data_IF_856185665158
#
_entry.id   IF_856185665158
#
_cell.length_a   1.000
_cell.length_b   1.000
_cell.length_c   1.000
_cell.angle_alpha   90.00
_cell.angle_beta   90.00
_cell.angle_gamma   90.00
#
_symmetry.space_group_name_H-M   'P 1'
#
loop_
_entity.id
_entity.type
_entity.pdbx_description
1 polymer ?
#
# COMPACT_ATOMS: atom_id res chain seq x y z
N UNK A 1 10.81 -21.80 7.33
CA UNK A 1 10.29 -20.91 6.14
C UNK A 1 11.08 -21.90 5.01
N UNK A 2 10.12 -22.59 4.07
CA UNK A 2 10.99 -22.48 2.87
C UNK A 2 10.39 -22.46 1.52
N UNK A 3 9.15 -21.87 1.87
CA UNK A 3 8.58 -20.40 0.63
C UNK A 3 7.82 -19.19 1.24
N UNK A 4 7.54 -18.69 0.36
CA UNK A 4 6.27 -17.48 0.39
C UNK A 4 6.01 -17.36 -0.77
N UNK A 5 4.11 -17.51 -1.08
CA UNK A 5 3.85 -17.47 -2.38
C UNK A 5 3.35 -15.95 -2.24
N UNK A 6 3.46 -15.32 -3.26
CA UNK A 6 2.90 -14.07 -3.51
C UNK A 6 1.75 -14.72 -5.06
N UNK A 7 0.84 -14.20 -4.95
CA UNK A 7 -0.17 -14.15 -5.89
C UNK A 7 0.22 -13.17 -6.78
N UNK A 8 0.12 -13.67 -8.22
CA UNK A 8 -0.28 -13.31 -9.38
C UNK A 8 -0.84 -11.62 -9.44
N UNK A 9 -0.11 -10.54 -9.39
CA UNK A 9 -0.93 -9.14 -9.65
C UNK A 9 -2.08 -9.52 -10.40
N UNK A 10 -2.90 -8.99 -10.12
CA UNK A 10 -4.12 -8.42 -11.12
C UNK A 10 -3.95 -7.48 -12.61
N UNK A 11 -4.93 -7.50 -13.75
CA UNK A 11 -4.45 -6.78 -14.45
C UNK A 11 -4.59 -5.35 -13.76
N UNK A 12 -4.17 -4.01 -14.52
CA UNK A 12 -4.48 -2.62 -14.13
C UNK A 12 -4.34 -2.55 -12.49
N UNK A 13 -3.79 -3.70 -11.73
CA UNK A 13 -2.71 -3.40 -10.13
C UNK A 13 -1.68 -3.01 -10.70
N UNK A 14 -0.95 -2.18 -9.07
CA UNK A 14 -0.57 -2.27 -8.41
C UNK A 14 0.64 -1.74 -7.34
N UNK A 15 1.50 -1.70 -6.75
CA UNK A 15 2.43 -1.83 -5.57
C UNK A 15 3.13 -0.35 -5.28
N UNK A 16 3.16 0.03 -4.11
CA UNK A 16 4.36 1.03 -3.67
C UNK A 16 4.40 1.24 -2.59
N UNK A 17 6.16 0.90 -2.17
CA UNK A 17 6.50 1.18 -1.15
C UNK A 17 7.46 2.39 -0.29
N UNK A 18 6.74 2.78 0.62
CA UNK A 18 7.25 4.52 0.85
C UNK A 18 7.90 3.98 2.32
N UNK A 19 8.97 4.40 2.22
CA UNK A 19 10.14 4.39 3.53
C UNK A 19 10.26 5.65 3.93
N UNK A 20 9.87 6.38 5.66
CA UNK A 20 9.96 7.87 5.83
C UNK A 20 11.03 7.51 6.50
N UNK A 21 12.52 7.94 5.64
CA UNK A 21 13.87 7.35 6.58
C UNK A 21 14.56 8.91 6.58
N UNK A 22 15.19 9.06 8.10
CA UNK A 22 16.23 10.59 7.77
C UNK A 22 17.48 11.03 7.17
N UNK A 23 17.62 9.76 6.41
CA UNK A 23 18.63 9.91 5.95
C UNK A 23 18.49 9.05 4.44
N UNK A 24 19.40 9.40 3.35
CA UNK A 24 18.33 9.24 1.87
C UNK A 24 19.04 7.71 1.36
N UNK A 25 20.15 6.99 2.16
CA UNK A 25 21.23 5.84 1.52
C UNK A 25 20.03 4.59 2.67
N UNK A 26 21.26 4.11 3.63
CA UNK A 26 20.36 2.97 4.31
C UNK A 26 20.07 3.52 5.55
N UNK A 27 18.66 3.44 5.97
CA UNK A 27 18.31 3.44 7.64
C UNK A 27 17.26 2.58 7.58
N UNK A 28 16.79 2.53 9.14
CA UNK A 28 15.73 1.95 9.57
C UNK A 28 14.14 2.89 9.52
N UNK A 29 13.11 2.69 8.88
CA UNK A 29 11.70 3.12 8.31
C UNK A 29 11.44 4.00 9.74
N UNK A 30 11.37 5.37 10.09
CA UNK A 30 11.06 5.60 11.21
C UNK A 30 9.04 5.21 10.92
N UNK A 31 8.55 5.35 9.85
CA UNK A 31 7.38 4.87 9.36
C UNK A 31 7.78 3.99 7.87
N UNK A 32 7.01 2.78 7.47
CA UNK A 32 6.79 2.15 6.44
C UNK A 32 5.81 2.44 5.59
N UNK A 33 5.47 2.88 4.71
CA UNK A 33 3.77 2.58 3.72
C UNK A 33 3.81 1.83 3.01
N UNK A 34 2.91 0.57 2.90
CA UNK A 34 3.13 -0.49 1.50
C UNK A 34 1.45 0.02 0.80
N UNK A 35 1.28 -0.03 -0.22
CA UNK A 35 -0.13 0.38 -0.83
C UNK A 35 -0.06 -0.61 -2.09
N UNK A 36 -1.17 -1.50 -1.84
CA UNK A 36 -1.33 -2.32 -3.30
C UNK A 36 -2.67 -2.10 -3.59
N UNK A 37 -3.07 -1.87 -5.38
CA UNK A 37 -4.67 -1.26 -5.21
C UNK A 37 -4.68 -2.19 -7.10
N UNK A 38 -6.13 -2.11 -7.01
CA UNK A 38 -6.63 -2.37 -8.55
C UNK A 38 -7.65 -1.71 -9.34
N UNK A 39 -6.91 -0.91 -10.28
CA UNK A 39 -7.86 0.00 -11.05
C UNK A 39 -8.88 -1.05 -12.10
N UNK A 40 -10.10 -0.21 -11.92
CA UNK A 40 -10.68 -0.84 -13.19
C UNK A 40 -10.66 0.55 -14.50
N UNK A 41 -10.91 -0.02 -15.96
CA UNK A 41 -10.82 0.57 -17.18
C UNK A 41 -10.92 2.26 -17.16
N UNK A 42 -11.94 2.58 -15.96
CA UNK A 42 -12.05 4.21 -16.13
C UNK A 42 -11.20 5.09 -15.34
N UNK A 43 -10.41 3.77 -14.38
CA UNK A 43 -9.24 5.03 -13.37
C UNK A 43 -10.02 4.79 -12.23
N UNK A 44 -11.07 3.92 -11.92
CA UNK A 44 -11.57 3.85 -10.79
C UNK A 44 -10.69 2.67 -9.75
N UNK A 45 -10.64 2.80 -8.15
CA UNK A 45 -10.02 1.92 -6.93
C UNK A 45 -11.12 0.92 -6.78
N UNK A 46 -10.78 -0.07 -7.29
CA UNK A 46 -11.80 -1.67 -7.34
C UNK A 46 -11.35 -1.95 -5.74
N UNK A 47 -10.01 -2.16 -5.55
CA UNK A 47 -9.52 -2.83 -4.85
C UNK A 47 -8.27 -2.00 -3.89
N UNK A 48 -8.27 -1.95 -3.05
CA UNK A 48 -7.04 -1.21 -2.11
C UNK A 48 -6.68 -2.09 -0.68
N UNK A 49 -4.97 -1.90 -0.54
CA UNK A 49 -4.82 -2.47 0.94
C UNK A 49 -3.50 -1.16 1.00
N UNK A 50 -3.70 -1.07 2.47
CA UNK A 50 -2.81 0.30 3.30
C UNK A 50 -2.24 -0.61 4.12
N UNK A 51 -0.95 -1.16 4.24
CA UNK A 51 0.05 -0.82 5.54
C UNK A 51 0.76 -0.46 5.59
N UNK A 52 0.89 0.25 7.25
CA UNK A 52 2.11 0.83 8.10
C UNK A 52 2.79 -0.08 8.67
N UNK A 53 4.18 0.05 8.48
CA UNK A 53 5.34 -0.42 9.32
C UNK A 53 5.40 0.48 10.23
N UNK A 54 6.05 0.35 11.71
CA UNK A 54 6.57 0.59 12.96
C UNK A 54 6.24 1.56 13.42
N UNK A 55 5.18 1.58 13.15
CA UNK A 55 3.84 2.51 13.91
C UNK A 55 2.71 1.74 15.44
N UNK A 56 3.10 -0.26 15.25
CA UNK A 56 2.70 -0.84 16.14
C UNK A 56 3.62 -1.89 16.27
N UNK A 57 3.38 -2.81 17.60
CA UNK A 57 4.45 -3.69 17.59
C UNK A 57 4.21 -4.58 16.41
N UNK A 58 3.40 -5.06 15.15
CA UNK A 58 3.18 -5.62 14.27
C UNK A 58 2.63 -4.77 12.87
N UNK A 59 3.08 -5.04 12.13
CA UNK A 59 2.76 -4.18 10.50
C UNK A 59 1.24 -3.92 10.62
N UNK A 60 0.87 -2.96 10.62
CA UNK A 60 -0.94 -2.77 10.86
C UNK A 60 -1.16 -2.42 9.90
N UNK A 61 -2.35 -3.45 9.42
CA UNK A 61 -3.35 -3.14 8.16
C UNK A 61 -4.22 -2.10 8.97
N UNK A 62 -4.59 -0.94 7.49
CA UNK A 62 -5.16 0.19 8.23
C UNK A 62 -6.21 -0.01 6.85
N UNK A 63 -7.65 -0.92 7.24
CA UNK A 63 -8.57 -0.68 6.97
C UNK A 63 -9.47 0.51 6.50
N UNK A 64 -9.37 1.49 6.84
CA UNK A 64 -10.40 2.62 6.83
C UNK A 64 -9.57 3.39 5.74
N UNK A 65 -8.12 3.45 5.65
CA UNK A 65 -7.18 3.86 4.03
C UNK A 65 -7.71 3.60 3.30
N UNK A 66 -7.80 1.86 2.83
CA UNK A 66 -8.14 1.00 1.87
C UNK A 66 -9.78 1.54 1.65
N UNK A 67 -10.33 1.49 2.50
CA UNK A 67 -11.95 2.24 2.38
C UNK A 67 -11.94 4.09 1.78
N UNK A 68 -11.11 4.42 2.14
CA UNK A 68 -11.18 5.99 1.41
C UNK A 68 -10.68 5.97 -0.13
N UNK A 69 -9.73 4.59 -0.26
CA UNK A 69 -9.53 4.76 -1.85
C UNK A 69 -10.47 4.18 -2.33
N UNK A 70 -11.09 3.15 -2.10
CA UNK A 70 -11.98 2.22 -3.10
C UNK A 70 -12.95 3.43 -3.56
N UNK A 71 -13.16 3.40 -4.59
CA UNK A 71 -13.99 4.26 -5.16
C UNK A 71 -14.21 5.20 -5.86
N UNK A 72 -12.82 5.80 -5.45
CA UNK A 72 -12.10 7.25 -6.10
C UNK A 72 -11.31 7.33 -7.46
N UNK A 73 -11.33 7.98 -7.78
CA UNK A 73 -9.87 8.04 -9.11
C UNK A 73 -8.73 7.99 -8.66
N UNK A 74 -8.25 7.80 -7.36
CA UNK A 74 -7.07 8.31 -6.54
C UNK A 74 -6.54 10.20 -7.04
N UNK A 75 -7.44 10.90 -7.03
CA UNK A 75 -7.09 12.22 -7.36
C UNK A 75 -6.54 12.88 -5.91
N UNK A 76 -6.24 14.47 -5.66
CA UNK A 76 -5.71 15.21 -4.48
C UNK A 76 -7.19 15.04 -3.48
N UNK A 77 -8.61 14.62 -3.80
CA UNK A 77 -9.45 14.69 -2.81
C UNK A 77 -9.54 13.17 -2.19
N UNK A 78 -8.91 11.97 -2.64
CA UNK A 78 -8.62 11.08 -2.38
C UNK A 78 -8.13 11.18 -1.11
#
# INVERSE_FOLDING_TARGET
MLEIQLPRQLPHSGDAYLRLIPRTEMDIAVVGAGVNLTLDDNGICTAARVALGAVAPRPLLVAEAAAALCGSRLDEAA
#
